data_IF_709325354847
#
_entry.id   IF_709325354847
#
_cell.length_a   1.000
_cell.length_b   1.000
_cell.length_c   1.000
_cell.angle_alpha   90.00
_cell.angle_beta   90.00
_cell.angle_gamma   90.00
#
_symmetry.space_group_name_H-M   'P 1'
#
loop_
_entity.id
_entity.type
_entity.pdbx_description
1 polymer ?
#
# COMPACT_ATOMS: atom_id res chain seq x y z
N UNK A 1 -17.90 -4.77 -11.73
CA UNK A 1 -16.73 -4.92 -11.50
C UNK A 1 -16.34 -6.01 -10.28
N UNK A 2 -15.47 -7.08 -10.48
CA UNK A 2 -15.35 -7.63 -8.94
C UNK A 2 -14.16 -6.70 -8.42
N UNK A 3 -13.99 -6.39 -7.08
CA UNK A 3 -12.74 -6.14 -6.77
C UNK A 3 -11.28 -7.10 -6.71
N UNK A 4 -10.56 -6.46 -7.10
CA UNK A 4 -9.10 -7.54 -6.96
C UNK A 4 -8.97 -7.71 -5.26
N UNK A 5 -9.30 -7.18 -4.28
CA UNK A 5 -9.12 -7.33 -2.67
C UNK A 5 -9.19 -8.80 -2.33
N UNK A 6 -9.91 -9.86 -2.96
CA UNK A 6 -9.50 -11.22 -2.39
C UNK A 6 -8.22 -11.76 -3.09
N UNK A 7 -7.37 -11.27 -3.77
CA UNK A 7 -6.30 -11.63 -3.94
C UNK A 7 -5.04 -11.96 -3.02
N UNK A 8 -5.53 -11.06 -1.96
CA UNK A 8 -4.70 -11.12 -0.72
C UNK A 8 -4.54 -12.73 0.04
N UNK A 9 -5.55 -12.81 -0.06
CA UNK A 9 -6.23 -14.33 0.30
C UNK A 9 -5.24 -15.47 -0.22
N UNK A 10 -4.79 -15.57 -1.53
CA UNK A 10 -3.73 -16.38 -1.85
C UNK A 10 -2.34 -17.04 -1.59
N UNK A 11 -2.35 -15.67 -0.94
CA UNK A 11 -0.71 -15.79 0.11
C UNK A 11 -0.75 -15.76 1.22
N UNK A 12 0.24 -16.98 1.93
CA UNK A 12 0.24 -16.85 3.11
C UNK A 12 0.97 -15.64 4.42
N UNK A 13 0.71 -15.65 5.45
CA UNK A 13 1.17 -14.63 6.18
C UNK A 13 2.24 -14.45 6.57
N UNK A 14 3.09 -13.04 6.38
CA UNK A 14 4.48 -13.24 6.21
C UNK A 14 5.32 -13.15 7.28
N UNK A 15 6.39 -12.99 7.54
CA UNK A 15 7.05 -12.35 8.66
C UNK A 15 8.14 -11.23 8.38
N UNK A 16 8.89 -10.79 8.95
CA UNK A 16 9.45 -9.42 9.00
C UNK A 16 10.23 -9.99 7.52
N UNK A 17 9.79 -8.91 6.70
CA UNK A 17 10.39 -9.05 5.31
C UNK A 17 12.07 -8.43 5.40
N UNK A 18 12.33 -7.73 5.98
CA UNK A 18 13.29 -7.13 6.17
C UNK A 18 15.03 -7.61 5.27
N UNK A 19 15.16 -9.42 5.25
CA UNK A 19 15.58 -10.19 4.90
C UNK A 19 16.04 -10.06 3.56
N UNK A 20 15.04 -9.91 2.45
CA UNK A 20 14.66 -9.84 1.23
C UNK A 20 15.30 -8.61 0.76
N UNK A 21 15.74 -9.08 -0.50
CA UNK A 21 16.72 -8.17 -1.02
C UNK A 21 15.62 -6.53 -1.34
N UNK A 22 14.78 -7.37 -2.51
CA UNK A 22 13.00 -6.20 -2.70
C UNK A 22 12.67 -5.43 -1.77
N UNK A 23 12.74 -5.89 -0.35
CA UNK A 23 12.42 -5.61 0.65
C UNK A 23 13.30 -3.84 0.99
N UNK A 24 14.62 -4.10 0.92
CA UNK A 24 15.53 -2.93 1.07
C UNK A 24 15.16 -2.08 -0.47
N UNK A 25 14.70 -2.46 -1.48
CA UNK A 25 14.52 -1.80 -2.95
C UNK A 25 13.27 -1.25 -2.77
N UNK A 26 12.17 -1.75 -1.60
CA UNK A 26 11.04 -1.06 -1.46
C UNK A 26 11.20 -0.11 -0.60
N UNK A 27 12.00 0.05 0.52
CA UNK A 27 12.20 1.28 1.38
C UNK A 27 13.15 2.09 0.65
N UNK A 28 14.02 2.02 0.28
CA UNK A 28 14.75 2.92 -1.19
C UNK A 28 13.56 4.04 -2.43
N UNK A 29 12.97 3.21 -2.54
CA UNK A 29 11.95 3.70 -2.90
C UNK A 29 10.81 4.99 -2.02
N UNK A 30 10.53 4.13 -1.06
CA UNK A 30 9.63 5.02 -0.38
C UNK A 30 9.91 6.01 0.93
N UNK A 31 11.41 6.35 0.55
CA UNK A 31 12.25 7.10 1.47
C UNK A 31 11.80 8.44 0.60
N UNK A 32 11.96 7.89 -1.10
CA UNK A 32 11.88 9.27 -1.68
C UNK A 32 10.29 10.26 -1.44
N UNK A 33 9.39 10.01 -0.45
CA UNK A 33 8.32 10.51 0.11
C UNK A 33 8.88 12.00 0.85
N UNK A 34 9.89 11.32 1.93
CA UNK A 34 10.22 12.40 2.84
C UNK A 34 11.81 13.10 2.71
N UNK A 35 12.02 12.70 1.07
CA UNK A 35 13.62 12.95 0.98
C UNK A 35 13.61 14.54 0.49
N UNK A 36 14.30 15.50 0.74
CA UNK A 36 14.12 17.05 0.66
C UNK A 36 14.01 17.45 -0.69
N UNK A 37 14.76 16.70 -1.75
CA UNK A 37 14.66 16.83 -2.87
C UNK A 37 13.86 16.82 -3.30
N UNK A 38 12.50 15.65 -3.29
CA UNK A 38 11.23 15.10 -3.43
C UNK A 38 11.39 14.25 -4.59
N UNK A 39 12.54 13.81 -4.73
CA UNK A 39 12.49 13.21 -6.52
C UNK A 39 11.06 12.38 -6.53
N UNK A 40 10.64 11.91 -7.70
CA UNK A 40 9.37 11.06 -8.09
C UNK A 40 9.59 9.37 -7.53
N UNK A 41 8.56 9.31 -6.60
CA UNK A 41 8.94 7.97 -6.53
C UNK A 41 8.02 7.15 -7.94
N UNK A 42 8.66 6.18 -8.27
CA UNK A 42 8.34 4.89 -9.16
C UNK A 42 7.16 3.90 -8.66
N UNK A 43 5.71 4.50 -8.90
CA UNK A 43 5.15 3.44 -8.29
C UNK A 43 4.53 1.96 -8.80
N UNK A 44 5.19 2.12 -10.00
CA UNK A 44 5.19 0.56 -10.37
C UNK A 44 6.26 -0.15 -9.99
N UNK A 45 7.26 0.12 -9.84
CA UNK A 45 8.35 -0.44 -9.27
C UNK A 45 7.81 -0.48 -7.67
N UNK A 46 7.04 0.13 -6.76
CA UNK A 46 6.37 -0.39 -5.74
C UNK A 46 6.10 -1.79 -5.12
N UNK A 47 4.88 -0.93 -6.34
CA UNK A 47 3.84 -2.30 -6.83
C UNK A 47 4.39 -3.44 -7.24
N UNK A 48 4.92 -3.52 -7.78
CA UNK A 48 6.32 -4.95 -8.46
C UNK A 48 6.57 -5.55 -7.06
N UNK A 49 7.56 -4.55 -7.50
CA UNK A 49 8.31 -4.82 -5.21
C UNK A 49 7.75 -5.51 -4.35
N UNK A 50 6.25 -4.92 -4.05
CA UNK A 50 5.67 -5.17 -3.13
C UNK A 50 4.89 -7.13 -3.49
N UNK A 51 4.39 -7.08 -4.73
CA UNK A 51 3.67 -8.58 -5.11
C UNK A 51 4.92 -9.54 -4.94
N UNK A 52 6.25 -9.03 -5.48
CA UNK A 52 7.74 -10.25 -5.50
C UNK A 52 7.59 -10.54 -4.02
N UNK A 53 7.60 -9.55 -2.64
CA UNK A 53 7.68 -9.81 -1.50
C UNK A 53 6.35 -10.40 -0.50
N UNK A 54 4.96 -10.52 -1.72
CA UNK A 54 3.83 -11.35 -1.17
C UNK A 54 4.34 -12.66 -1.53
N UNK A 55 4.98 -13.19 -2.47
CA UNK A 55 5.40 -14.28 -3.25
C UNK A 55 6.39 -14.80 -2.49
N UNK A 56 7.06 -14.22 -1.88
CA UNK A 56 8.46 -14.57 -1.48
C UNK A 56 8.52 -15.02 0.30
N UNK A 57 7.39 -14.14 0.99
CA UNK A 57 7.65 -13.57 2.01
C UNK A 57 6.44 -14.04 2.61
N UNK A 58 5.35 -13.32 2.06
CA UNK A 58 3.61 -13.72 2.09
C UNK A 58 3.47 -12.36 2.32
N UNK A 59 2.18 -12.45 2.96
CA UNK A 59 1.47 -10.42 2.89
C UNK A 59 1.55 -10.38 4.66
N UNK A 60 2.37 -8.78 4.66
CA UNK A 60 2.11 -8.65 6.26
C UNK A 60 1.68 -7.16 5.92
N UNK A 61 1.88 -6.11 7.16
CA UNK A 61 1.17 -4.87 7.17
C UNK A 61 1.95 -3.52 6.55
N UNK A 62 3.47 -4.01 7.10
CA UNK A 62 4.96 -3.03 6.43
C UNK A 62 4.41 -3.22 4.92
N UNK A 63 4.60 -3.97 4.29
CA UNK A 63 4.29 -4.20 3.01
C UNK A 63 3.02 -3.91 2.21
N UNK A 64 2.22 -4.78 2.53
CA UNK A 64 0.80 -4.60 2.14
C UNK A 64 0.50 -2.91 2.26
N UNK A 65 0.84 -1.99 3.07
CA UNK A 65 0.66 -0.70 2.89
C UNK A 65 1.13 0.14 1.98
N UNK A 66 2.45 -0.35 1.70
CA UNK A 66 3.13 0.33 0.45
C UNK A 66 2.72 -0.30 -0.93
N UNK A 67 2.30 -1.48 -1.07
CA UNK A 67 1.30 -1.91 -2.03
C UNK A 67 -0.17 -0.97 -2.52
N UNK A 68 -0.76 -0.88 -1.38
CA UNK A 68 -2.17 -0.04 -0.97
C UNK A 68 -1.66 1.27 -1.74
N UNK A 69 -0.54 1.75 -1.06
CA UNK A 69 -0.26 3.22 -1.63
C UNK A 69 -0.04 3.18 -3.39
N UNK A 70 0.91 2.31 -3.46
CA UNK A 70 1.01 2.24 -5.07
C UNK A 70 -0.50 2.13 -6.19
N UNK A 71 -1.62 1.19 -5.69
CA UNK A 71 -2.26 1.20 -6.22
C UNK A 71 -3.12 2.15 -6.21
N UNK A 72 -3.29 2.72 -5.20
CA UNK A 72 -3.96 4.39 -5.18
C UNK A 72 -3.17 5.37 -6.16
N UNK A 73 -2.28 5.39 -6.05
CA UNK A 73 -1.34 6.62 -7.10
C UNK A 73 -1.80 6.22 -8.71
N UNK A 74 -1.72 4.88 -8.73
CA UNK A 74 -1.75 4.26 -10.28
C UNK A 74 -3.25 4.73 -10.73
N UNK A 75 -4.37 3.81 -9.82
CA UNK A 75 -5.39 3.25 -10.51
C UNK A 75 -6.55 4.80 -9.91
N UNK A 76 -6.03 5.50 -9.15
CA UNK A 76 -7.07 6.17 -8.59
C UNK A 76 -8.10 6.27 -7.70
N UNK A 77 -9.33 6.02 -7.61
CA UNK A 77 -9.82 5.68 -6.71
C UNK A 77 -10.52 4.53 -6.90
N UNK A 78 -10.16 3.71 -7.86
CA UNK A 78 -10.96 2.05 -8.39
C UNK A 78 -9.49 1.46 -7.29
N UNK A 79 -7.97 1.46 -7.08
CA UNK A 79 -7.34 1.44 -6.87
C UNK A 79 -7.24 1.43 -4.99
N UNK A 80 -7.79 3.14 -4.42
CA UNK A 80 -8.12 3.13 -3.43
C UNK A 80 -8.81 1.71 -2.78
N UNK A 81 -9.84 1.46 -3.79
CA UNK A 81 -11.49 0.97 -3.07
C UNK A 81 -10.51 -0.37 -2.73
N UNK A 82 -9.54 -1.12 -4.29
CA UNK A 82 -9.18 -2.16 -3.53
C UNK A 82 -8.02 -2.32 -2.75
N UNK A 83 -7.32 -1.71 -2.37
CA UNK A 83 -6.55 -1.47 -1.45
C UNK A 83 -7.08 -1.50 0.57
N UNK A 84 -7.78 -0.33 0.04
CA UNK A 84 -8.64 -0.46 1.51
C UNK A 84 -9.19 -2.14 1.52
N UNK A 85 -9.85 -3.01 0.43
CA UNK A 85 -10.26 -4.29 0.59
C UNK A 85 -9.26 -4.95 1.32
N UNK A 86 -8.09 -4.49 0.66
CA UNK A 86 -7.40 -5.77 0.83
C UNK A 86 -6.65 -5.43 2.65
N UNK A 87 -6.42 -4.20 3.16
CA UNK A 87 -6.18 -3.79 4.38
C UNK A 87 -7.24 -4.47 5.09
N UNK A 88 -8.53 -4.82 4.79
CA UNK A 88 -9.45 -5.03 5.76
C UNK A 88 -9.65 -6.75 5.35
N UNK A 89 -9.42 -7.35 4.59
CA UNK A 89 -9.20 -8.72 4.74
C UNK A 89 -7.52 -9.27 5.66
N UNK A 90 -6.93 -8.00 5.32
CA UNK A 90 -5.53 -8.77 6.57
C UNK A 90 -5.94 -8.12 7.74
N UNK A 91 -6.48 -7.16 7.92
CA UNK A 91 -7.31 -7.15 9.50
C UNK A 91 -7.72 -7.38 10.41
N UNK A 92 -8.39 -8.35 9.39
CA UNK A 92 -9.32 -9.35 10.06
C UNK A 92 -8.70 -10.55 10.55
N UNK A 93 -7.18 -10.80 10.44
CA UNK A 93 -6.98 -11.50 10.70
C UNK A 93 -5.41 -11.11 11.48
N UNK A 94 -6.14 -10.29 12.78
CA UNK A 94 -5.18 -9.43 13.42
C UNK A 94 -4.23 -10.06 14.29
N UNK A 95 -4.42 -11.07 14.87
CA UNK A 95 -3.29 -12.45 15.48
C UNK A 95 -2.17 -12.63 14.34
N UNK A 96 -2.61 -12.43 13.10
CA UNK A 96 -1.63 -13.74 12.50
C UNK A 96 -0.14 -13.00 11.66
N UNK A 97 -0.43 -11.53 11.72
CA UNK A 97 0.24 -10.83 10.84
C UNK A 97 1.67 -10.17 11.33
N UNK A 98 2.57 -9.81 10.53
CA UNK A 98 3.54 -8.71 10.92
C UNK A 98 3.20 -7.73 11.03
N UNK A 99 3.02 -6.85 11.36
CA UNK A 99 4.43 -6.78 13.03
C UNK A 99 3.56 -7.58 13.93
N UNK A 100 4.30 -7.66 14.89
CA UNK A 100 3.10 -8.27 16.01
C UNK A 100 2.99 -7.07 16.93
N UNK A 101 3.93 -6.27 17.33
CA UNK A 101 3.34 -4.94 18.00
C UNK A 101 2.52 -3.77 17.67
N UNK A 102 1.46 -3.91 18.41
CA UNK A 102 0.12 -2.84 18.28
C UNK A 102 0.97 -1.43 17.83
N UNK A 103 1.72 -1.07 18.53
CA UNK A 103 2.31 0.19 18.40
C UNK A 103 2.83 0.67 17.01
N UNK A 104 3.60 -0.65 16.10
CA UNK A 104 3.96 -0.47 14.62
C UNK A 104 2.90 -0.67 13.85
N UNK A 105 1.78 -1.39 14.28
CA UNK A 105 0.31 -1.42 13.41
C UNK A 105 -0.13 -0.52 13.55
N UNK A 106 -0.40 0.47 14.64
CA UNK A 106 -1.06 1.97 14.62
C UNK A 106 0.05 2.70 14.05
N UNK A 107 1.32 2.59 13.83
CA UNK A 107 2.03 3.58 13.48
C UNK A 107 2.12 3.39 11.68
N UNK A 108 1.87 2.16 11.02
CA UNK A 108 1.74 1.85 9.59
C UNK A 108 0.58 2.52 9.27
N UNK A 109 -0.43 2.11 9.85
CA UNK A 109 -2.08 2.42 8.92
C UNK A 109 -2.00 3.91 9.50
N UNK A 110 -1.55 4.91 10.94
CA UNK A 110 -1.62 6.06 10.35
C UNK A 110 -1.19 6.88 9.25
N UNK A 111 0.32 6.21 9.28
CA UNK A 111 1.06 6.71 7.95
C UNK A 111 0.25 6.75 7.10
N UNK A 112 -0.33 4.81 6.61
CA UNK A 112 -0.95 4.88 4.71
C UNK A 112 -2.16 5.92 5.01
N UNK A 113 -2.92 5.92 6.26
CA UNK A 113 -3.99 7.18 5.81
C UNK A 113 -3.72 8.52 5.62
N UNK A 114 -2.95 9.02 6.19
CA UNK A 114 -1.78 10.31 6.03
C UNK A 114 -1.66 10.41 4.44
N UNK A 115 -1.26 9.50 3.85
CA UNK A 115 -0.67 9.58 2.22
C UNK A 115 -1.37 9.21 1.63
N UNK A 116 -2.60 8.80 1.79
CA UNK A 116 -4.22 8.32 1.59
C UNK A 116 -4.74 10.05 1.06
N UNK A 117 -4.50 10.28 1.97
CA UNK A 117 -5.50 11.61 2.65
C UNK A 117 -4.74 12.76 1.19
N UNK A 118 -3.19 12.56 1.52
CA UNK A 118 -2.86 13.36 0.65
C UNK A 118 -2.50 13.11 -1.00
N UNK A 119 -3.22 11.90 -1.59
CA UNK A 119 -3.54 11.49 -2.71
C UNK A 119 -4.78 11.88 -2.93
N UNK A 120 -6.00 11.56 -2.14
CA UNK A 120 -7.06 12.14 -2.21
C UNK A 120 -7.05 13.70 -2.55
N UNK A 121 -6.59 14.39 -2.09
CA UNK A 121 -6.33 15.88 -2.31
C UNK A 121 -6.70 16.63 -3.49
N UNK A 122 -4.96 15.77 -4.36
CA UNK A 122 -4.88 15.31 -5.79
C UNK A 122 -6.15 14.81 -6.82
N UNK A 123 -6.85 14.17 -6.38
CA UNK A 123 -7.57 13.35 -6.87
C UNK A 123 -8.72 14.15 -6.99
N UNK A 124 -9.02 14.88 -6.00
CA UNK A 124 -9.90 16.05 -5.78
C UNK A 124 -9.91 16.74 -7.35
N UNK A 125 -8.64 17.21 -7.21
CA UNK A 125 -8.12 18.72 -7.94
C UNK A 125 -8.61 17.96 -9.79
N UNK A 126 -8.89 16.59 -9.91
CA UNK A 126 -8.51 16.25 -11.21
C UNK A 126 -10.06 15.76 -11.16
N UNK A 127 -10.97 15.85 -10.28
CA UNK A 127 -12.05 15.53 -10.47
C UNK A 127 -13.22 16.64 -10.34
N UNK A 128 -12.37 17.94 -9.70
CA UNK A 128 -13.01 19.31 -10.40
C UNK A 128 -12.90 19.88 -11.49
N UNK A 129 -12.22 19.40 -12.26
CA UNK A 129 -11.71 19.87 -13.50
C UNK A 129 -12.70 19.25 -14.79
N UNK A 130 -13.30 17.90 -14.46
CA UNK A 130 -14.32 17.24 -14.99
C UNK A 130 -15.55 17.88 -14.91
N UNK A 131 -16.35 18.04 -16.27
CA UNK A 131 -17.97 18.46 -16.47
C UNK A 131 -18.66 17.69 -15.33
N UNK A 132 -19.53 18.27 -14.76
CA UNK A 132 -20.90 17.49 -13.79
C UNK A 132 -21.43 16.78 -14.70
N UNK A 133 -21.75 15.42 -14.66
CA UNK A 133 -22.47 14.09 -15.41
C UNK A 133 -23.81 13.90 -14.84
N UNK A 134 -24.04 15.13 -13.41
CA UNK A 134 -25.37 14.85 -12.94
C UNK A 134 -26.16 15.74 -13.25
#
# INVERSE_FOLDING_TARGET
>A
MASNANFISQFVMGGDPCTYKESGELQAEMSKLTHPARPDVDWRQVEKLSLALFRQNGVELQTLVCYVLAITRRQGLAGMADGLGSLDILLQRWADFWPVQVHSRISLLSWVTEKMQQALRTLDIQYQDLPQIY
#
